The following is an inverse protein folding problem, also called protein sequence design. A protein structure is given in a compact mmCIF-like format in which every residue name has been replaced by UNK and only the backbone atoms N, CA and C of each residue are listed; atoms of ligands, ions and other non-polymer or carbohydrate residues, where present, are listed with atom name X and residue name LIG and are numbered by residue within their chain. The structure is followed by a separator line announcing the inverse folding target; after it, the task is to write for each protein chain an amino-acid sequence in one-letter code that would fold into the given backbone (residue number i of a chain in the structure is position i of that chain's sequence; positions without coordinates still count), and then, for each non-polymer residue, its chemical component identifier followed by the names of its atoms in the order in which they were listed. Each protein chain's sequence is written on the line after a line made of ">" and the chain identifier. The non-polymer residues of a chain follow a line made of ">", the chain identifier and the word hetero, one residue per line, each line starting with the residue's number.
data_IF_798112739528
#
_entry.id   IF_798112739528
#
_cell.length_a   1.000
_cell.length_b   1.000
_cell.length_c   1.000
_cell.angle_alpha   90.00
_cell.angle_beta   90.00
_cell.angle_gamma   90.00
#
_symmetry.space_group_name_H-M   'P 1'
#
loop_
_entity.id
_entity.type
_entity.pdbx_description
1 polymer ?
#
# COMPACT_ATOMS: atom_id res chain seq x y z
N UNK A 1 -16.78 47.47 31.63
CA UNK A 1 -15.93 47.11 30.83
C UNK A 1 -16.01 46.12 30.80
N UNK A 2 -15.72 45.82 29.32
CA UNK A 2 -16.30 44.67 28.20
C UNK A 2 -14.78 43.61 28.64
N UNK A 3 -14.74 42.41 29.33
CA UNK A 3 -13.68 41.81 29.09
C UNK A 3 -13.76 40.37 28.27
N UNK A 4 -13.32 41.05 26.49
CA UNK A 4 -13.46 40.46 25.62
C UNK A 4 -12.40 38.66 25.54
N UNK A 5 -12.67 37.52 26.10
CA UNK A 5 -11.87 36.20 26.60
C UNK A 5 -11.69 35.87 24.97
N UNK A 6 -10.56 35.53 24.34
CA UNK A 6 -10.21 35.25 23.28
C UNK A 6 -9.84 33.71 23.41
N UNK A 7 -11.00 32.61 23.18
CA UNK A 7 -10.87 31.39 22.97
C UNK A 7 -10.37 30.95 22.09
N UNK A 8 -8.98 30.98 21.62
CA UNK A 8 -7.74 29.92 20.84
C UNK A 8 -8.50 28.32 20.93
N UNK A 9 -9.07 28.05 19.84
CA UNK A 9 -9.09 26.82 19.67
C UNK A 9 -7.93 26.29 19.06
N UNK A 10 -7.50 25.14 20.17
CA UNK A 10 -6.40 24.29 19.56
C UNK A 10 -7.32 23.11 18.94
N UNK A 11 -7.02 23.35 18.07
CA UNK A 11 -7.76 21.99 16.82
C UNK A 11 -6.60 21.25 16.83
N UNK A 12 -6.68 20.07 18.30
CA UNK A 12 -6.20 18.83 17.89
C UNK A 12 -6.67 18.09 17.05
N UNK A 13 -5.82 17.70 16.06
CA UNK A 13 -6.02 16.88 14.98
C UNK A 13 -5.81 15.50 15.71
N UNK A 14 -6.94 15.04 16.38
CA UNK A 14 -6.94 13.85 16.69
C UNK A 14 -6.43 13.14 15.30
N UNK A 15 -5.27 11.90 15.74
CA UNK A 15 -4.52 11.21 14.85
C UNK A 15 -5.75 10.50 13.65
N UNK A 16 -5.22 10.97 12.37
CA UNK A 16 -6.05 10.74 11.06
C UNK A 16 -5.71 9.35 11.32
N UNK A 17 -6.54 8.03 11.83
CA UNK A 17 -6.81 7.04 11.31
C UNK A 17 -6.74 6.70 9.77
N UNK A 18 -5.51 6.58 9.33
CA UNK A 18 -5.53 6.43 7.76
C UNK A 18 -6.08 5.04 7.32
N UNK A 19 -7.25 4.74 7.24
CA UNK A 19 -7.89 3.38 6.74
C UNK A 19 -7.44 3.19 5.39
N UNK A 20 -6.50 2.39 5.28
CA UNK A 20 -5.88 2.45 4.31
C UNK A 20 -6.60 2.12 2.95
N UNK A 21 -5.80 3.18 1.57
CA UNK A 21 -6.48 2.43 0.67
C UNK A 21 -6.38 1.51 -0.65
N UNK A 22 -7.98 1.16 -0.97
CA UNK A 22 -8.06 0.37 -1.74
C UNK A 22 -7.51 0.28 -2.61
N UNK A 23 -6.93 -0.20 -3.54
CA UNK A 23 -6.05 -0.14 -4.74
C UNK A 23 -6.96 -0.29 -6.17
N UNK A 24 -8.17 -0.58 -6.00
CA UNK A 24 -8.66 -1.55 -7.06
C UNK A 24 -7.88 -2.83 -7.50
N UNK A 25 -8.57 -3.33 -8.65
CA UNK A 25 -7.84 -4.79 -9.38
C UNK A 25 -6.81 -4.56 -10.27
N UNK A 26 -5.24 -5.00 -10.11
CA UNK A 26 -4.07 -4.87 -10.57
C UNK A 26 -3.82 -6.21 -11.46
N UNK A 27 -3.19 -5.97 -12.29
CA UNK A 27 -2.23 -7.19 -12.67
C UNK A 27 -0.51 -7.15 -12.16
N UNK A 28 -0.26 -8.06 -12.02
CA UNK A 28 1.06 -8.39 -11.32
C UNK A 28 2.19 -8.41 -12.62
N UNK A 29 2.68 -7.64 -12.68
CA UNK A 29 4.10 -8.06 -13.84
C UNK A 29 5.24 -8.68 -13.52
N UNK A 30 5.50 -8.90 -12.06
CA UNK A 30 6.70 -9.71 -11.61
C UNK A 30 6.63 -9.88 -10.31
N UNK A 31 6.99 -11.08 -9.75
CA UNK A 31 6.87 -11.90 -8.58
C UNK A 31 8.43 -12.12 -8.26
N UNK A 32 9.50 -11.72 -7.54
CA UNK A 32 10.67 -12.16 -7.17
C UNK A 32 11.47 -12.26 -5.82
N UNK A 33 12.10 -13.07 -5.17
CA UNK A 33 12.01 -12.76 -4.12
C UNK A 33 13.82 -12.64 -4.42
N UNK A 34 13.97 -11.34 -2.99
CA UNK A 34 15.05 -10.45 -3.66
C UNK A 34 16.28 -11.14 -2.67
N UNK A 35 17.26 -10.25 -2.65
CA UNK A 35 18.81 -10.67 -2.25
C UNK A 35 18.64 -10.87 -0.59
N UNK A 36 17.93 -10.87 -0.07
CA UNK A 36 17.20 -10.32 1.47
C UNK A 36 16.41 -11.49 1.95
N UNK A 37 15.57 -12.05 0.98
CA UNK A 37 14.54 -12.98 1.28
C UNK A 37 12.99 -12.35 1.35
N UNK A 38 13.32 -10.66 0.81
CA UNK A 38 12.09 -10.17 0.34
C UNK A 38 11.72 -10.49 -0.16
N UNK A 39 9.77 -10.93 -0.11
CA UNK A 39 9.08 -10.50 -1.63
C UNK A 39 9.01 -9.62 -2.09
N UNK A 40 9.25 -9.55 -3.27
CA UNK A 40 8.86 -8.26 -3.99
C UNK A 40 7.53 -8.07 -5.54
N UNK A 41 6.66 -7.57 -5.44
CA UNK A 41 5.70 -7.77 -6.04
C UNK A 41 6.07 -6.62 -7.25
N UNK A 42 5.94 -6.21 -8.18
CA UNK A 42 5.81 -5.34 -9.55
C UNK A 42 4.32 -5.56 -10.26
N UNK A 43 3.95 -4.10 -10.01
CA UNK A 43 2.09 -4.42 -10.91
C UNK A 43 2.50 -3.43 -11.62
N UNK A 44 2.09 -3.86 -13.15
CA UNK A 44 1.77 -3.18 -14.33
C UNK A 44 1.26 -1.25 -14.20
N UNK A 45 0.13 -1.65 -13.44
CA UNK A 45 -0.41 -0.11 -13.44
C UNK A 45 -0.56 0.19 -11.99
N UNK A 46 -0.95 1.72 -11.99
CA UNK A 46 -0.60 2.19 -10.30
C UNK A 46 -2.21 2.61 -10.61
N UNK A 47 -3.08 2.17 -9.31
CA UNK A 47 -4.14 2.64 -8.96
C UNK A 47 -4.13 2.88 -7.36
N UNK A 48 -3.17 3.06 -6.68
CA UNK A 48 -3.39 3.96 -5.53
C UNK A 48 -3.95 4.83 -5.73
N UNK A 49 -5.52 5.38 -5.05
CA UNK A 49 -6.31 6.04 -5.49
C UNK A 49 -6.34 7.09 -4.05
N UNK A 50 -6.26 8.51 -4.40
CA UNK A 50 -7.11 9.78 -3.95
C UNK A 50 -6.37 10.73 -3.02
N UNK A 51 -5.23 10.09 -2.40
CA UNK A 51 -4.41 10.59 -0.88
C UNK A 51 -3.11 11.10 -1.94
N UNK A 52 -2.10 10.57 -2.62
CA UNK A 52 -0.77 10.27 -3.05
C UNK A 52 -0.89 11.38 -4.39
N UNK A 53 -0.30 12.74 -3.97
CA UNK A 53 -0.15 13.82 -4.92
C UNK A 53 1.03 13.59 -5.77
N UNK A 54 1.37 12.37 -6.04
CA UNK A 54 3.08 12.06 -6.52
C UNK A 54 2.92 10.48 -7.23
N UNK A 55 3.15 10.32 -8.51
CA UNK A 55 3.13 8.77 -8.49
C UNK A 55 4.56 8.53 -8.40
N UNK A 56 5.26 7.18 -8.29
CA UNK A 56 6.61 6.94 -8.27
C UNK A 56 6.59 5.70 -7.99
N UNK A 57 6.35 4.72 -6.96
CA UNK A 57 6.63 3.75 -6.49
C UNK A 57 5.17 2.76 -6.17
N UNK A 58 4.42 3.48 -6.12
CA UNK A 58 3.09 2.55 -5.92
C UNK A 58 2.79 1.10 -7.24
N UNK A 59 3.68 1.07 -7.90
CA UNK A 59 3.75 -0.46 -8.88
C UNK A 59 4.24 -1.13 -8.09
N UNK A 60 5.23 -1.04 -7.28
CA UNK A 60 6.26 -1.79 -6.48
C UNK A 60 5.96 -2.27 -4.54
N UNK A 61 6.02 -3.34 -4.57
CA UNK A 61 5.45 -3.39 -2.89
C UNK A 61 6.31 -4.75 -2.61
N UNK A 62 7.13 -4.03 -1.52
CA UNK A 62 7.68 -4.99 -0.84
C UNK A 62 7.54 -5.69 0.37
N UNK A 63 7.37 -7.23 0.71
CA UNK A 63 7.22 -7.79 1.58
C UNK A 63 7.99 -8.39 2.70
N UNK A 64 8.69 -7.87 3.60
CA UNK A 64 8.99 -8.65 4.66
C UNK A 64 9.46 -10.43 4.75
N UNK A 65 10.63 -10.97 4.45
CA UNK A 65 10.27 -12.32 4.99
C UNK A 65 9.68 -12.53 6.66
N UNK A 66 10.22 -11.55 7.39
CA UNK A 66 9.77 -11.85 8.73
C UNK A 66 8.04 -11.36 8.94
N UNK A 67 7.53 -10.91 7.98
CA UNK A 67 6.22 -10.67 7.60
C UNK A 67 5.19 -11.79 7.57
N UNK A 68 4.49 -11.98 9.54
CA UNK A 68 3.50 -12.94 9.30
C UNK A 68 2.74 -13.35 8.57
N UNK A 69 1.99 -13.04 7.31
CA UNK A 69 1.68 -12.80 6.31
C UNK A 69 2.24 -13.54 5.18
N UNK A 70 3.61 -13.35 5.02
CA UNK A 70 4.88 -13.19 3.88
C UNK A 70 4.52 -14.45 3.02
N UNK A 71 3.83 -15.83 3.90
CA UNK A 71 3.63 -17.01 2.50
C UNK A 71 2.47 -17.06 2.21
N UNK A 72 1.45 -16.50 2.85
CA UNK A 72 -0.14 -15.59 2.35
C UNK A 72 0.08 -15.10 1.16
N UNK A 73 0.80 -13.86 1.07
CA UNK A 73 0.78 -12.65 0.29
C UNK A 73 2.13 -13.60 -0.85
N UNK A 74 2.83 -14.15 -0.59
CA UNK A 74 3.36 -15.04 -2.03
C UNK A 74 2.87 -15.92 -2.80
N UNK A 75 1.85 -16.73 -1.64
CA UNK A 75 1.25 -17.95 -3.00
C UNK A 75 -0.22 -17.00 -3.84
N UNK A 76 -0.72 -16.25 -3.59
CA UNK A 76 -1.49 -15.17 -4.25
C UNK A 76 -0.93 -14.56 -5.45
N UNK A 77 0.24 -13.76 -5.08
CA UNK A 77 0.93 -13.34 -6.26
C UNK A 77 1.16 -14.07 -7.00
N UNK A 78 1.77 -15.26 -6.73
CA UNK A 78 2.14 -16.18 -7.62
C UNK A 78 1.17 -16.75 -8.25
N UNK A 79 0.18 -16.99 -7.42
CA UNK A 79 -0.71 -17.15 -8.52
C UNK A 79 -1.52 -17.14 -9.48
N UNK A 80 -1.52 -15.07 -8.77
CA UNK A 80 -1.67 -14.20 -9.42
C UNK A 80 -1.15 -14.62 -11.01
N UNK A 81 -0.05 -13.91 -10.74
CA UNK A 81 1.14 -14.04 -11.94
C UNK A 81 1.15 -15.33 -12.93
N UNK A 82 1.18 -16.61 -12.59
CA UNK A 82 0.68 -17.56 -13.27
C UNK A 82 -0.07 -17.88 -13.96
N UNK A 83 -1.53 -17.26 -13.28
CA UNK A 83 -2.70 -18.03 -14.36
C UNK A 83 -3.19 -16.27 -14.50
N UNK A 84 -2.11 -15.61 -14.85
CA UNK A 84 -3.08 -14.28 -15.12
C UNK A 84 -4.23 -13.46 -14.50
N UNK A 85 -4.56 -13.84 -13.38
CA UNK A 85 -5.86 -13.47 -12.83
C UNK A 85 -5.44 -11.53 -12.18
N UNK A 86 -6.28 -10.95 -11.45
CA UNK A 86 -5.84 -10.03 -10.73
C UNK A 86 -5.73 -9.91 -9.34
N UNK A 87 -5.19 -9.08 -8.64
CA UNK A 87 -5.13 -8.72 -7.67
C UNK A 87 -5.61 -7.86 -6.88
N UNK A 88 -6.49 -8.07 -6.14
CA UNK A 88 -6.72 -6.39 -4.63
C UNK A 88 -6.29 -6.57 -3.96
N UNK A 89 -6.03 -5.61 -3.58
CA UNK A 89 -5.14 -5.36 -1.64
C UNK A 89 -5.44 -4.28 -1.12
N UNK A 90 -5.01 -3.89 -0.10
CA UNK A 90 -5.66 -2.80 0.67
C UNK A 90 -4.05 -2.41 0.89
N UNK A 91 -3.44 -1.17 0.68
CA UNK A 91 -2.05 -1.00 1.31
C UNK A 91 -2.50 0.12 2.49
N UNK A 92 -1.19 0.10 3.43
CA UNK A 92 -0.88 0.85 4.62
C UNK A 92 -1.12 1.98 4.23
N UNK A 93 -1.66 2.85 4.39
CA UNK A 93 -1.11 4.54 3.81
C UNK A 93 -0.36 5.26 4.90
N UNK A 94 0.49 4.74 5.08
CA UNK A 94 1.79 5.22 5.82
C UNK A 94 2.34 5.92 4.79
N UNK A 95 2.57 5.37 3.54
CA UNK A 95 3.65 6.30 2.82
C UNK A 95 3.00 6.11 1.31
N UNK A 96 2.58 7.31 0.98
CA UNK A 96 2.80 8.16 -0.68
C UNK A 96 4.17 8.09 -0.81
N UNK A 97 4.63 6.82 -2.08
CA UNK A 97 5.77 6.32 -2.11
C UNK A 97 6.28 7.25 -3.23
N UNK A 98 7.35 8.69 -3.26
CA UNK A 98 7.65 8.93 -3.75
C UNK A 98 8.97 8.09 -4.86
N UNK A 99 9.49 8.86 -5.98
CA UNK A 99 10.80 8.37 -6.20
C UNK A 99 12.08 8.06 -5.88
N UNK A 100 12.12 8.85 -4.49
CA UNK A 100 13.18 8.71 -3.69
C UNK A 100 12.85 8.15 -1.87
N UNK A 101 11.67 7.53 -1.86
CA UNK A 101 11.09 7.01 -0.61
C UNK A 101 12.09 5.39 -0.07
N UNK A 102 12.87 5.52 0.80
CA UNK A 102 13.09 4.56 1.07
C UNK A 102 12.56 3.44 1.89
N UNK A 103 11.05 3.49 1.99
CA UNK A 103 10.24 2.63 2.33
C UNK A 103 9.11 2.38 0.70
N UNK A 104 8.62 0.84 0.78
CA UNK A 104 7.84 0.48 -0.13
C UNK A 104 6.60 0.43 0.35
N UNK A 105 5.54 0.53 -0.09
CA UNK A 105 3.92 0.22 0.10
C UNK A 105 3.86 -0.96 0.77
N UNK A 106 3.55 -1.81 1.67
CA UNK A 106 3.21 -2.97 2.14
C UNK A 106 1.41 -2.98 2.32
N UNK A 107 1.15 -4.60 1.41
CA UNK A 107 0.08 -4.84 1.47
C UNK A 107 -0.47 -5.32 3.14
N UNK A 108 -1.19 -5.00 3.90
CA UNK A 108 -2.23 -5.59 4.83
C UNK A 108 -3.06 -6.73 4.70
N UNK A 109 -3.74 -6.12 3.17
CA UNK A 109 -4.76 -7.71 2.71
C UNK A 109 -4.19 -7.61 1.14
N UNK A 110 -4.38 -8.68 0.80
CA UNK A 110 -4.34 -9.20 -0.59
C UNK A 110 -5.41 -10.26 -0.95
N UNK A 111 -5.85 -10.34 -2.09
CA UNK A 111 -6.84 -11.38 -2.30
C UNK A 111 -6.80 -11.29 -3.65
N UNK A 112 -6.74 -12.41 -4.46
CA UNK A 112 -6.98 -13.08 -5.88
C UNK A 112 -8.44 -12.53 -6.29
N UNK A 113 -8.80 -12.28 -7.03
CA UNK A 113 -10.00 -11.78 -8.16
C UNK A 113 -10.18 -12.66 -9.21
N UNK A 114 -11.17 -13.17 -9.55
CA UNK A 114 -11.44 -14.25 -10.55
C UNK A 114 -12.57 -13.63 -11.44
N UNK A 115 -12.19 -12.96 -12.75
CA UNK A 115 -12.81 -12.47 -13.80
C UNK A 115 -12.70 -13.80 -14.54
#
# INVERSE_FOLDING_TARGET
>A
MRITLLISTLAFSLNCFSAGSGTGDQNIELVEITSWDNLRIKLVNEQHSSTCVTSGKEKEIVIPKDDNNFDHFMTIALTAFTTNKKIYMWLDNDSCVTQGATRYPRPMTMALRNY
#
